data_IF_070941870945
#
_entry.id   IF_070941870945
#
_cell.length_a   1.000
_cell.length_b   1.000
_cell.length_c   1.000
_cell.angle_alpha   90.00
_cell.angle_beta   90.00
_cell.angle_gamma   90.00
#
_symmetry.space_group_name_H-M   'P 1'
#
loop_
_entity.id
_entity.type
_entity.pdbx_description
1 polymer ?
#
# COMPACT_ATOMS: atom_id res chain seq x y z
N UNK A 1 -44.25 11.01 8.96
CA UNK A 1 -44.68 10.64 9.93
C UNK A 1 -45.31 9.32 10.87
N UNK A 2 -45.18 8.24 10.39
CA UNK A 2 -44.80 7.03 10.60
C UNK A 2 -43.61 6.72 11.43
N UNK A 3 -42.61 7.28 11.40
CA UNK A 3 -41.20 6.84 12.26
C UNK A 3 -41.57 7.64 13.70
N UNK A 4 -42.43 8.74 13.92
CA UNK A 4 -42.76 9.20 14.78
C UNK A 4 -43.83 8.83 15.81
N UNK A 5 -44.56 8.04 15.08
CA UNK A 5 -45.25 7.21 16.26
C UNK A 5 -45.02 5.61 16.76
N UNK A 6 -44.01 4.88 16.03
CA UNK A 6 -43.04 4.20 16.96
C UNK A 6 -42.55 4.81 17.95
N UNK A 7 -42.29 5.56 18.15
CA UNK A 7 -41.86 6.64 19.58
C UNK A 7 -42.54 6.60 20.57
N UNK A 8 -43.39 6.50 20.63
CA UNK A 8 -44.76 6.82 21.58
C UNK A 8 -45.32 5.55 21.98
N UNK A 9 -45.45 4.78 21.88
CA UNK A 9 -45.69 3.19 21.87
C UNK A 9 -44.58 2.54 23.43
N UNK A 10 -43.65 3.22 23.60
CA UNK A 10 -41.95 2.99 24.06
C UNK A 10 -42.18 2.11 25.27
N UNK A 11 -41.95 0.56 24.82
CA UNK A 11 -40.96 -0.33 25.84
C UNK A 11 -39.54 0.69 26.20
N UNK A 12 -39.80 1.35 27.40
CA UNK A 12 -38.19 2.15 27.51
C UNK A 12 -37.57 0.75 27.63
N UNK A 13 -37.53 -0.61 27.98
CA UNK A 13 -36.46 -1.84 27.87
C UNK A 13 -35.82 -1.73 26.85
N UNK A 14 -36.80 -1.39 25.29
CA UNK A 14 -36.06 -2.19 24.15
C UNK A 14 -35.77 -0.80 23.80
N UNK A 15 -35.88 0.41 23.89
CA UNK A 15 -35.23 1.64 23.50
C UNK A 15 -33.53 1.43 24.10
N UNK A 16 -33.81 0.87 25.44
CA UNK A 16 -32.51 1.16 26.08
C UNK A 16 -31.84 0.18 25.40
N UNK A 17 -32.18 -1.66 25.12
CA UNK A 17 -31.54 -2.26 24.31
C UNK A 17 -30.93 -1.54 23.34
N UNK A 18 -31.58 -1.20 22.69
CA UNK A 18 -31.74 -0.35 20.99
C UNK A 18 -30.13 0.39 21.12
N UNK A 19 -30.24 1.22 22.09
CA UNK A 19 -28.69 2.55 22.91
C UNK A 19 -27.68 1.68 22.53
N UNK A 20 -28.07 0.58 24.07
CA UNK A 20 -26.81 -0.13 24.12
C UNK A 20 -26.10 -1.20 23.05
N UNK A 21 -26.81 -1.41 22.33
CA UNK A 21 -26.35 -2.05 20.87
C UNK A 21 -25.51 -1.24 20.03
N UNK A 22 -26.54 0.25 19.82
CA UNK A 22 -25.53 1.28 18.78
C UNK A 22 -24.02 1.66 19.56
N UNK A 23 -24.20 1.11 20.98
CA UNK A 23 -23.03 1.64 21.68
C UNK A 23 -21.96 0.45 21.31
N UNK A 24 -22.62 -1.01 21.18
CA UNK A 24 -21.28 -2.04 20.71
C UNK A 24 -21.33 -2.20 19.29
N UNK A 25 -22.18 -1.83 18.40
CA UNK A 25 -22.12 -1.42 16.66
C UNK A 25 -20.93 0.02 16.85
N UNK A 26 -21.09 0.92 17.67
CA UNK A 26 -19.75 2.36 17.21
C UNK A 26 -18.45 1.28 17.80
N UNK A 27 -18.09 0.74 18.66
CA UNK A 27 -16.86 0.27 18.92
C UNK A 27 -16.44 -0.98 18.24
N UNK A 28 -17.77 -1.87 17.47
CA UNK A 28 -17.44 -2.93 16.78
C UNK A 28 -16.69 -1.99 15.44
N UNK A 29 -17.07 -0.82 14.80
CA UNK A 29 -17.49 -0.15 13.69
C UNK A 29 -15.85 0.49 14.00
N UNK A 30 -15.21 1.64 14.94
CA UNK A 30 -14.77 2.10 15.61
C UNK A 30 -13.04 0.92 15.45
N UNK A 31 -12.97 -0.36 16.21
CA UNK A 31 -12.35 -1.24 16.14
C UNK A 31 -11.99 -2.05 14.61
N UNK A 32 -12.93 -1.68 13.92
CA UNK A 32 -12.81 -2.43 12.26
C UNK A 32 -12.06 -1.43 11.77
N UNK A 33 -12.45 0.16 11.65
CA UNK A 33 -12.03 0.68 11.29
C UNK A 33 -10.59 1.22 11.93
N UNK A 34 -10.15 0.88 13.02
CA UNK A 34 -8.46 0.79 13.36
C UNK A 34 -7.61 0.16 13.26
N UNK A 35 -8.21 -1.21 12.63
CA UNK A 35 -7.82 -2.21 11.90
C UNK A 35 -7.56 -2.54 10.99
N UNK A 36 -8.56 -1.89 9.85
CA UNK A 36 -8.18 -1.53 8.66
C UNK A 36 -7.50 -0.24 8.41
N UNK A 37 -7.28 0.56 9.17
CA UNK A 37 -6.23 2.32 9.12
C UNK A 37 -4.85 1.22 9.15
N UNK A 38 -4.43 0.62 10.25
CA UNK A 38 -3.14 0.09 10.40
C UNK A 38 -2.73 -0.90 9.61
N UNK A 39 -3.57 -1.57 8.87
CA UNK A 39 -3.35 -2.49 7.62
C UNK A 39 -2.92 -1.78 6.45
N UNK A 40 -3.94 -0.35 6.34
CA UNK A 40 -3.87 0.31 4.84
C UNK A 40 -2.03 1.08 5.34
N UNK A 41 -1.90 1.36 7.03
CA UNK A 41 -0.44 2.16 6.73
C UNK A 41 0.72 1.24 6.58
N UNK A 42 0.49 -0.13 7.11
CA UNK A 42 1.57 -1.47 7.11
C UNK A 42 1.86 -1.53 5.66
N UNK A 43 0.76 -1.74 4.99
CA UNK A 43 0.86 -1.80 3.38
C UNK A 43 1.94 -1.20 2.99
N UNK A 44 1.44 0.45 3.12
CA UNK A 44 2.01 1.54 2.42
C UNK A 44 3.34 1.10 2.91
N UNK A 45 4.06 1.31 3.82
CA UNK A 45 5.34 1.36 4.72
C UNK A 45 6.14 0.13 3.41
N UNK A 46 5.48 -1.09 3.66
CA UNK A 46 6.10 -2.31 3.02
C UNK A 46 6.02 -2.44 1.67
N UNK A 47 5.00 -1.75 1.06
CA UNK A 47 5.26 -1.10 -0.09
C UNK A 47 6.27 0.11 -0.79
N UNK A 48 7.02 0.80 0.18
CA UNK A 48 7.75 1.86 -0.03
C UNK A 48 9.04 1.03 0.17
N UNK A 49 9.02 0.42 1.29
CA UNK A 49 10.42 -0.47 1.67
C UNK A 49 10.64 -1.38 0.47
N UNK A 50 9.55 -1.93 0.17
CA UNK A 50 10.05 -3.23 -0.93
C UNK A 50 10.76 -2.42 -2.38
N UNK A 51 10.28 -1.49 -2.47
CA UNK A 51 10.24 -0.83 -3.96
C UNK A 51 11.80 0.02 -4.00
N UNK A 52 11.90 0.92 -2.79
CA UNK A 52 13.47 1.30 -2.37
C UNK A 52 14.60 0.20 -2.27
N UNK A 53 14.42 -0.68 -1.71
CA UNK A 53 15.42 -1.66 -1.64
C UNK A 53 15.71 -2.34 -3.12
N UNK A 54 14.64 -2.65 -3.75
CA UNK A 54 14.32 -3.37 -5.27
C UNK A 54 15.05 -2.35 -6.17
N UNK A 55 15.18 -1.54 -6.03
CA UNK A 55 15.68 -0.39 -6.72
C UNK A 55 17.51 -0.64 -6.55
N UNK A 56 17.41 -0.19 -5.28
CA UNK A 56 19.05 0.04 -4.34
C UNK A 56 19.89 -1.23 -5.56
N UNK A 57 18.73 -2.49 -4.90
CA UNK A 57 19.52 -3.68 -5.49
C UNK A 57 19.96 -3.86 -7.14
N UNK A 58 18.83 -3.55 -7.81
CA UNK A 58 19.24 -3.01 -8.96
C UNK A 58 20.46 -2.29 -9.09
N UNK A 59 20.50 -1.06 -9.04
CA UNK A 59 21.55 -0.23 -9.26
C UNK A 59 23.13 -0.84 -8.76
N UNK A 60 22.99 -2.04 -7.62
CA UNK A 60 24.05 -2.13 -7.06
C UNK A 60 24.60 -3.19 -8.09
N UNK A 61 23.72 -4.28 -8.38
CA UNK A 61 23.78 -5.56 -9.37
C UNK A 61 24.35 -5.13 -10.68
N UNK A 62 23.65 -4.21 -11.52
CA UNK A 62 23.66 -3.78 -12.66
C UNK A 62 24.30 -2.78 -13.32
N UNK A 63 25.27 -1.88 -12.26
CA UNK A 63 25.58 -0.52 -12.61
C UNK A 63 24.62 0.82 -13.03
N UNK A 64 23.11 -0.27 -13.40
CA UNK A 64 22.48 1.35 -14.12
C UNK A 64 21.55 1.60 -13.70
N UNK A 65 21.14 3.48 -13.54
CA UNK A 65 20.32 4.33 -12.73
C UNK A 65 18.73 3.70 -12.80
N UNK A 66 18.54 4.09 -12.13
CA UNK A 66 16.51 3.71 -11.84
C UNK A 66 16.40 4.54 -12.83
N UNK A 67 17.15 5.45 -14.13
CA UNK A 67 15.79 5.83 -14.83
C UNK A 67 15.99 4.47 -16.42
N UNK A 68 17.12 3.86 -16.45
CA UNK A 68 17.35 2.67 -17.22
C UNK A 68 16.46 1.41 -16.66
N UNK A 69 16.40 1.74 -15.46
CA UNK A 69 15.31 0.57 -14.87
C UNK A 69 14.22 0.54 -15.61
N UNK A 70 13.32 2.17 -15.49
CA UNK A 70 11.94 2.75 -15.98
C UNK A 70 11.70 2.71 -17.57
N UNK A 71 12.96 3.12 -17.97
CA UNK A 71 12.88 2.25 -19.61
C UNK A 71 12.67 1.27 -20.02
N UNK A 72 13.60 0.32 -19.68
CA UNK A 72 13.28 -1.18 -20.22
C UNK A 72 12.43 -1.77 -19.17
N UNK A 73 12.16 -1.67 -18.32
CA UNK A 73 10.66 -2.28 -17.95
C UNK A 73 9.23 -1.53 -17.99
N UNK A 74 9.18 -0.73 -19.14
CA UNK A 74 8.37 0.36 -19.15
C UNK A 74 7.09 0.31 -18.45
N UNK A 75 7.98 0.58 -17.00
CA UNK A 75 6.50 0.56 -16.09
C UNK A 75 6.17 1.95 -15.33
N UNK A 76 7.36 2.23 -15.70
CA UNK A 76 7.32 4.13 -15.29
C UNK A 76 7.80 4.68 -16.37
N UNK A 77 7.35 5.63 -16.49
CA UNK A 77 7.15 7.06 -17.72
C UNK A 77 8.48 7.22 -17.63
N UNK A 78 9.68 7.75 -17.71
CA UNK A 78 10.98 8.90 -17.67
C UNK A 78 9.97 10.35 -18.62
N UNK A 79 10.43 11.36 -17.97
CA UNK A 79 10.44 12.77 -18.64
C UNK A 79 11.67 13.33 -18.71
N UNK A 80 11.99 14.25 -19.71
CA UNK A 80 13.10 15.33 -19.63
C UNK A 80 12.32 16.10 -19.57
N UNK A 81 12.74 16.91 -18.33
CA UNK A 81 12.43 18.53 -17.56
C UNK A 81 13.52 19.05 -17.75
N UNK A 82 13.64 20.51 -17.87
CA UNK A 82 14.64 21.32 -18.33
C UNK A 82 16.14 20.88 -18.53
N UNK A 83 16.32 19.69 -19.70
CA UNK A 83 17.18 18.81 -20.33
C UNK A 83 17.22 17.73 -18.79
N UNK A 84 16.83 17.71 -18.08
CA UNK A 84 17.18 16.74 -16.86
C UNK A 84 16.25 15.24 -17.08
N UNK A 85 16.33 14.37 -16.62
CA UNK A 85 15.73 12.95 -16.75
C UNK A 85 14.85 13.09 -15.21
N UNK A 86 13.55 12.86 -15.03
CA UNK A 86 12.88 12.50 -14.01
C UNK A 86 12.15 11.40 -14.16
N UNK A 87 11.72 10.87 -13.09
CA UNK A 87 10.43 9.22 -13.39
C UNK A 87 10.13 9.51 -11.87
N UNK A 88 9.23 11.34 -12.09
CA UNK A 88 8.29 11.81 -11.29
C UNK A 88 7.03 10.96 -10.68
N UNK A 89 6.74 9.69 -11.20
CA UNK A 89 5.75 8.76 -10.57
C UNK A 89 6.40 7.82 -9.86
N UNK A 90 7.40 6.91 -10.19
CA UNK A 90 8.41 6.33 -9.11
C UNK A 90 8.97 7.29 -7.83
N UNK A 91 9.26 7.76 -8.17
CA UNK A 91 10.14 9.12 -6.92
C UNK A 91 9.17 9.37 -6.01
N UNK A 92 7.42 9.07 -6.34
CA UNK A 92 6.97 8.82 -5.44
C UNK A 92 6.63 8.19 -4.41
N UNK A 93 6.55 6.87 -5.19
CA UNK A 93 7.01 5.61 -4.27
C UNK A 93 7.70 5.11 -3.21
N UNK A 94 9.23 6.32 -3.44
CA UNK A 94 10.39 6.22 -3.02
C UNK A 94 10.22 6.85 -1.47
N UNK A 95 9.29 7.20 -1.19
CA UNK A 95 8.92 7.93 0.24
C UNK A 95 7.41 8.10 0.97
N UNK A 96 7.06 7.81 1.96
CA UNK A 96 5.63 7.61 2.34
C UNK A 96 4.60 8.55 2.62
N UNK A 97 5.70 9.93 2.30
CA UNK A 97 5.18 10.81 2.52
C UNK A 97 4.47 11.42 1.34
N UNK A 98 5.04 11.08 0.13
CA UNK A 98 5.10 11.11 -1.57
C UNK A 98 3.71 10.02 -1.87
N UNK A 99 3.83 8.75 -1.63
CA UNK A 99 3.28 8.00 -1.98
C UNK A 99 1.61 8.47 -2.50
N UNK A 100 1.14 8.18 -3.67
CA UNK A 100 -0.25 8.36 -3.58
C UNK A 100 -1.59 7.64 -2.54
N UNK A 101 -2.45 7.97 -2.48
CA UNK A 101 -3.46 7.98 -1.53
C UNK A 101 -3.80 6.08 -1.70
N UNK A 102 -3.88 6.29 -3.06
CA UNK A 102 -4.22 4.89 -3.73
C UNK A 102 -3.02 4.15 -4.67
N UNK A 103 -2.57 3.55 -3.76
CA UNK A 103 -1.10 3.21 -4.63
C UNK A 103 -1.27 2.23 -5.40
N UNK A 104 -0.61 1.94 -6.65
CA UNK A 104 -0.61 1.15 -7.85
C UNK A 104 0.18 -0.06 -7.40
N UNK A 105 -0.18 -0.83 -6.46
CA UNK A 105 0.57 -2.05 -5.81
C UNK A 105 0.91 -3.11 -7.01
N UNK A 106 0.22 -3.41 -7.93
CA UNK A 106 0.31 -4.36 -9.02
C UNK A 106 1.58 -3.77 -9.79
N UNK A 107 1.72 -2.52 -9.87
CA UNK A 107 3.09 -1.72 -10.60
C UNK A 107 4.18 -2.34 -9.87
N UNK A 108 4.19 -1.75 -8.67
CA UNK A 108 5.12 -2.41 -7.66
C UNK A 108 5.58 -3.66 -7.93
N UNK A 109 4.58 -4.67 -7.43
CA UNK A 109 4.96 -5.90 -7.42
C UNK A 109 5.67 -6.21 -8.81
N UNK A 110 5.02 -5.64 -10.19
CA UNK A 110 5.85 -5.97 -11.05
C UNK A 110 6.94 -5.58 -11.57
N UNK A 111 7.36 -4.33 -10.66
CA UNK A 111 8.60 -4.08 -10.88
C UNK A 111 9.96 -4.57 -9.87
N UNK A 112 9.55 -5.32 -8.94
CA UNK A 112 9.91 -6.37 -7.72
C UNK A 112 10.38 -7.90 -8.77
N UNK A 113 9.39 -7.94 -8.92
CA UNK A 113 9.47 -9.54 -10.19
C UNK A 113 10.61 -8.99 -11.52
N UNK A 114 10.06 -8.30 -12.15
CA UNK A 114 11.09 -7.79 -13.49
C UNK A 114 12.73 -7.67 -12.35
N UNK A 115 12.83 -6.85 -11.47
CA UNK A 115 14.19 -7.00 -11.13
C UNK A 115 14.62 -8.30 -10.79
N UNK A 116 14.29 -8.53 -9.88
CA UNK A 116 14.84 -10.11 -9.19
C UNK A 116 14.58 -11.35 -10.63
N UNK A 117 13.89 -10.82 -11.56
CA UNK A 117 13.79 -11.35 -13.03
C UNK A 117 15.25 -11.64 -13.57
N UNK A 118 16.01 -10.38 -14.00
CA UNK A 118 17.05 -9.41 -14.44
C UNK A 118 18.13 -9.54 -13.59
N UNK A 119 18.70 -9.12 -12.32
CA UNK A 119 19.28 -9.53 -11.68
C UNK A 119 19.31 -11.00 -11.00
N UNK A 120 20.51 -11.64 -10.86
CA UNK A 120 20.53 -13.28 -10.24
C UNK A 120 21.39 -13.27 -9.00
N UNK A 121 22.84 -12.09 -8.94
CA UNK A 121 23.16 -12.29 -8.15
C UNK A 121 22.22 -12.20 -6.72
N UNK A 122 22.55 -13.54 -5.76
CA UNK A 122 22.49 -13.98 -4.49
C UNK A 122 23.11 -13.39 -3.95
N UNK A 123 22.38 -12.38 -3.16
CA UNK A 123 22.78 -11.52 -1.92
C UNK A 123 21.48 -11.06 -0.67
N UNK A 124 22.16 -10.69 0.37
CA UNK A 124 20.99 -10.83 1.92
C UNK A 124 19.93 -9.67 1.65
N UNK A 125 20.39 -8.80 0.45
CA UNK A 125 19.43 -7.57 -0.47
C UNK A 125 18.61 -8.15 -1.07
N UNK A 126 19.00 -9.32 -1.95
CA UNK A 126 18.15 -10.27 -2.62
C UNK A 126 16.72 -11.04 -1.99
N UNK A 127 17.42 -11.45 -1.09
CA UNK A 127 16.32 -12.71 0.05
C UNK A 127 15.73 -11.82 0.94
N UNK A 128 16.09 -10.50 1.40
CA UNK A 128 14.90 -8.88 1.92
C UNK A 128 14.01 -8.88 0.90
N UNK A 129 14.17 -8.33 0.01
CA UNK A 129 13.05 -8.35 -1.81
C UNK A 129 12.12 -9.38 -1.82
N UNK A 130 12.68 -10.55 -1.32
CA UNK A 130 11.85 -11.49 -1.62
C UNK A 130 11.09 -11.74 -0.59
N UNK A 131 11.57 -11.64 0.80
CA UNK A 131 10.65 -11.77 1.98
C UNK A 131 9.55 -10.47 1.94
N UNK A 132 9.84 -9.23 1.28
CA UNK A 132 9.20 -7.93 1.19
C UNK A 132 7.71 -8.03 0.05
N UNK A 133 8.60 -9.06 -1.00
CA UNK A 133 7.43 -8.98 -1.92
C UNK A 133 6.27 -10.02 -1.27
N UNK A 134 6.57 -11.21 -1.04
CA UNK A 134 5.78 -11.99 -0.16
C UNK A 134 5.16 -11.42 0.88
N UNK A 135 5.44 -10.85 1.64
CA UNK A 135 4.68 -9.98 2.52
C UNK A 135 3.48 -8.77 2.24
N UNK A 136 4.23 -7.97 1.02
CA UNK A 136 3.25 -7.50 0.20
C UNK A 136 1.87 -7.85 -0.60
N UNK A 137 2.17 -9.11 -1.11
CA UNK A 137 1.54 -10.30 -1.71
C UNK A 137 0.20 -10.34 -0.29
N UNK A 138 0.55 -11.30 0.68
CA UNK A 138 -0.06 -11.49 1.41
C UNK A 138 -1.00 -10.50 2.37
N UNK A 139 -0.54 -9.35 2.36
CA UNK A 139 -1.67 -8.24 3.16
C UNK A 139 -2.63 -8.00 1.90
N UNK A 140 -2.00 -8.17 0.69
CA UNK A 140 -3.11 -7.42 -0.60
C UNK A 140 -4.59 -8.98 -0.87
N UNK A 141 -4.19 -9.93 0.09
CA UNK A 141 -4.85 -11.56 -0.72
C UNK A 141 -6.20 -11.68 0.70
N UNK A 142 -4.99 -10.89 2.06
CA UNK A 142 -6.03 -10.91 3.29
C UNK A 142 -6.93 -9.94 3.04
#
# INVERSE_FOLDING_TARGET
EVLSSYAFDGDRDQLQKLKELGGEFTRLADRALGNKKDKQDLMREVLVDAMTHALDYWESVTGESKFAFAEQSGLWRVYLDRSTLQTRTLDKYMRIETLPKTPRWRTVLSSIEFILEHCKEQSPERAYIEAQRDKLQRLLTS
#
